data_IF_432008554213
#
_entry.id   IF_432008554213
#
_cell.length_a   1.000
_cell.length_b   1.000
_cell.length_c   1.000
_cell.angle_alpha   90.00
_cell.angle_beta   90.00
_cell.angle_gamma   90.00
#
_symmetry.space_group_name_H-M   'P 1'
#
loop_
_entity.id
_entity.type
_entity.pdbx_description
1 polymer ?
#
# COMPACT_ATOMS: atom_id res chain seq x y z
N UNK A 1 6.28 3.53 -31.31
CA UNK A 1 5.40 3.39 -30.44
C UNK A 1 5.04 5.09 -30.08
N UNK A 2 4.23 5.64 -30.07
CA UNK A 2 4.71 7.09 -29.63
C UNK A 2 3.83 7.68 -27.89
N UNK A 3 5.04 6.92 -27.43
CA UNK A 3 4.77 6.90 -25.63
C UNK A 3 3.68 8.31 -25.59
N UNK A 4 2.47 8.75 -25.16
CA UNK A 4 1.81 9.64 -24.77
C UNK A 4 2.36 10.42 -23.67
N UNK A 5 2.95 11.14 -23.77
CA UNK A 5 3.32 12.37 -22.35
C UNK A 5 2.55 11.98 -21.48
N UNK A 6 2.47 11.79 -20.48
CA UNK A 6 1.53 11.65 -19.23
C UNK A 6 2.52 13.05 -18.68
N UNK A 7 1.72 14.02 -18.41
CA UNK A 7 2.02 15.42 -18.00
C UNK A 7 1.51 15.24 -16.31
N UNK A 8 3.07 15.05 -15.30
CA UNK A 8 2.97 14.99 -14.02
C UNK A 8 2.53 15.84 -13.59
N UNK A 9 0.76 15.87 -13.31
CA UNK A 9 0.13 16.49 -12.02
C UNK A 9 1.03 16.98 -10.61
N UNK A 10 1.02 17.89 -10.74
CA UNK A 10 1.76 18.60 -9.59
C UNK A 10 0.46 18.65 -8.36
N UNK A 11 0.68 17.76 -7.30
CA UNK A 11 -0.10 17.75 -6.36
C UNK A 11 0.27 18.85 -5.33
N UNK A 12 -0.48 19.97 -5.67
CA UNK A 12 0.09 21.16 -4.43
C UNK A 12 -1.52 20.27 -3.15
N UNK A 13 -1.57 19.92 -2.51
CA UNK A 13 -1.93 19.35 -1.32
C UNK A 13 -1.50 19.98 0.30
N UNK A 14 -2.12 21.31 0.38
CA UNK A 14 -1.96 21.50 1.71
C UNK A 14 -3.13 20.22 2.76
N UNK A 15 -2.54 19.14 2.65
CA UNK A 15 -3.31 18.03 3.64
C UNK A 15 -2.97 19.08 5.48
N UNK A 16 -4.81 19.78 5.37
CA UNK A 16 -5.01 20.52 6.47
C UNK A 16 -5.32 19.03 7.25
N UNK A 17 -4.29 18.72 9.00
CA UNK A 17 -4.35 17.87 9.54
C UNK A 17 -5.63 18.14 10.69
N UNK A 18 -6.71 18.46 10.28
CA UNK A 18 -8.01 18.43 10.75
C UNK A 18 -7.80 17.37 11.49
N UNK A 19 -7.68 17.16 13.00
CA UNK A 19 -7.97 15.87 13.51
C UNK A 19 -9.43 14.82 13.54
N UNK A 20 -9.36 13.96 12.91
CA UNK A 20 -10.35 12.76 12.88
C UNK A 20 -10.89 13.18 14.17
N UNK A 21 -11.42 13.49 14.65
CA UNK A 21 -12.57 13.91 15.58
C UNK A 21 -14.04 14.60 15.01
N UNK A 22 -14.99 13.37 15.07
CA UNK A 22 -15.92 12.95 13.66
C UNK A 22 -16.96 13.71 14.02
N UNK A 23 -17.07 14.86 14.81
CA UNK A 23 -18.06 15.98 15.08
C UNK A 23 -17.67 17.32 14.47
N UNK A 24 -17.86 17.38 13.53
CA UNK A 24 -16.89 18.90 12.43
C UNK A 24 -16.76 19.06 11.26
N UNK A 25 -16.44 17.69 11.12
CA UNK A 25 -15.91 17.96 9.23
C UNK A 25 -17.10 18.26 8.25
N UNK A 26 -16.23 19.42 8.04
CA UNK A 26 -16.88 19.82 6.55
C UNK A 26 -17.12 19.12 5.27
N UNK A 27 -17.78 18.47 5.32
CA UNK A 27 -17.56 17.44 3.96
C UNK A 27 -17.83 17.84 2.79
N UNK A 28 -18.09 19.14 2.38
CA UNK A 28 -18.13 19.71 1.28
C UNK A 28 -16.51 20.34 1.03
N UNK A 29 -15.86 20.51 2.34
CA UNK A 29 -14.57 21.21 2.09
C UNK A 29 -13.58 20.21 0.92
N UNK A 30 -12.48 20.81 0.28
CA UNK A 30 -11.62 20.41 -0.94
C UNK A 30 -10.44 19.85 0.18
N UNK A 31 -10.42 18.48 0.46
CA UNK A 31 -9.05 17.65 1.02
C UNK A 31 -8.18 17.79 -0.15
N UNK A 32 -7.85 17.58 -1.55
CA UNK A 32 -7.08 18.14 -2.83
C UNK A 32 -7.77 18.48 -4.41
N UNK A 33 -7.15 19.06 -4.62
CA UNK A 33 -8.17 19.24 -5.81
C UNK A 33 -6.33 18.64 -7.51
N UNK A 34 -7.48 18.56 -8.59
CA UNK A 34 -6.24 18.07 -9.63
C UNK A 34 -6.74 19.05 -10.94
N UNK A 35 -6.59 18.98 -11.73
CA UNK A 35 -6.56 19.84 -13.03
C UNK A 35 -8.21 20.35 -12.86
N UNK A 36 -9.50 18.88 -12.91
CA UNK A 36 -10.69 19.37 -13.55
C UNK A 36 -11.43 18.36 -11.98
N UNK A 37 -11.29 18.02 -11.19
CA UNK A 37 -11.61 17.11 -10.15
C UNK A 37 -11.12 17.51 -9.08
N UNK A 38 -12.30 17.41 -7.75
CA UNK A 38 -11.58 17.93 -6.11
C UNK A 38 -12.19 16.63 -5.29
N UNK A 39 -11.06 15.93 -4.93
CA UNK A 39 -11.58 15.31 -4.02
C UNK A 39 -12.34 15.94 -2.58
N UNK A 40 -13.33 15.72 -1.89
CA UNK A 40 -13.74 16.33 -0.56
C UNK A 40 -13.40 15.93 0.53
N UNK A 41 -13.39 16.02 1.68
CA UNK A 41 -12.94 15.78 2.71
C UNK A 41 -14.38 14.77 3.13
N UNK A 42 -15.35 14.77 2.81
CA UNK A 42 -16.02 13.66 3.10
C UNK A 42 -15.56 12.75 2.59
N UNK A 43 -15.21 13.01 1.09
CA UNK A 43 -14.74 11.47 0.73
C UNK A 43 -13.34 10.79 1.50
N UNK A 44 -12.24 11.64 1.70
CA UNK A 44 -11.13 11.71 2.26
C UNK A 44 -11.37 10.81 3.21
N UNK A 45 -12.03 11.52 4.01
CA UNK A 45 -12.67 10.94 5.63
C UNK A 45 -13.34 9.29 5.60
N UNK A 46 -14.43 9.32 4.44
CA UNK A 46 -14.91 8.11 4.46
C UNK A 46 -13.77 6.73 3.89
N UNK A 47 -13.06 7.39 2.83
CA UNK A 47 -12.34 6.00 2.24
C UNK A 47 -11.04 5.53 3.49
N UNK A 48 -10.42 6.75 4.53
CA UNK A 48 -9.82 6.52 5.92
C UNK A 48 -10.39 5.89 6.46
N UNK A 49 -11.64 5.88 6.84
CA UNK A 49 -12.36 5.07 8.19
C UNK A 49 -12.64 3.91 7.60
N UNK A 50 -12.84 3.78 6.61
CA UNK A 50 -13.88 2.67 5.67
C UNK A 50 -12.40 1.22 5.94
N UNK A 51 -11.07 2.07 5.49
CA UNK A 51 -9.35 1.09 5.60
C UNK A 51 -9.21 1.13 6.99
N UNK A 52 -9.28 1.84 8.03
CA UNK A 52 -9.10 1.81 9.21
C UNK A 52 -9.97 0.97 9.76
N UNK A 53 -11.16 0.48 9.28
CA UNK A 53 -12.07 -0.66 9.99
C UNK A 53 -11.76 -2.05 9.39
N UNK A 54 -10.98 -2.11 7.94
CA UNK A 54 -10.70 -3.46 7.86
C UNK A 54 -9.18 -3.69 8.23
N UNK A 55 -8.29 -2.64 8.54
CA UNK A 55 -7.31 -3.15 8.99
C UNK A 55 -7.42 -3.79 10.09
N UNK A 56 -8.35 -3.07 11.13
CA UNK A 56 -8.57 -3.34 12.57
C UNK A 56 -8.82 -4.59 12.46
N UNK A 57 -10.07 -5.19 11.76
CA UNK A 57 -10.39 -6.32 11.53
C UNK A 57 -9.65 -7.18 11.37
N UNK A 58 -8.45 -7.23 10.44
CA UNK A 58 -7.24 -8.42 10.14
C UNK A 58 -6.26 -8.23 11.52
N UNK A 59 -6.13 -6.98 11.92
CA UNK A 59 -4.95 -7.32 13.06
C UNK A 59 -5.82 -8.11 14.08
N UNK A 60 -7.34 -7.57 14.67
CA UNK A 60 -8.01 -8.48 15.89
C UNK A 60 -8.26 -9.44 15.51
N UNK A 61 -8.00 -10.02 14.32
CA UNK A 61 -8.21 -11.55 13.62
C UNK A 61 -6.58 -12.73 14.01
N UNK A 62 -5.45 -11.45 13.33
CA UNK A 62 -4.18 -12.33 13.82
C UNK A 62 -3.30 -12.02 15.37
N UNK A 63 -3.69 -10.96 16.01
CA UNK A 63 -2.88 -10.84 16.72
C UNK A 63 -4.12 -10.74 18.69
N UNK A 64 -4.83 -11.34 18.19
CA UNK A 64 -5.87 -10.96 19.75
C UNK A 64 -6.07 -9.87 20.09
N UNK A 65 -5.76 -9.03 18.77
CA UNK A 65 -5.60 -7.40 19.81
C UNK A 65 -6.70 -6.76 20.99
N UNK A 66 -5.77 -6.32 21.62
CA UNK A 66 -6.44 -5.62 22.90
C UNK A 66 -6.82 -4.57 23.16
N UNK A 67 -5.98 -3.52 21.63
CA UNK A 67 -6.16 -2.03 21.46
C UNK A 67 -5.72 -1.96 20.07
N UNK A 68 -6.66 -1.18 19.24
CA UNK A 68 -6.25 -1.28 18.01
C UNK A 68 -5.81 0.30 18.00
N UNK A 69 -5.98 1.50 19.27
CA UNK A 69 -5.64 2.76 18.61
C UNK A 69 -4.02 2.89 19.01
N UNK A 70 -3.40 1.82 19.84
CA UNK A 70 -1.92 1.80 19.73
C UNK A 70 -1.01 2.09 18.55
N UNK A 71 -1.71 0.89 17.54
CA UNK A 71 -1.24 0.77 16.25
C UNK A 71 -1.40 1.90 15.47
N UNK A 72 -2.24 3.27 15.47
CA UNK A 72 -2.29 4.19 14.88
C UNK A 72 -0.84 5.20 14.72
N UNK A 73 -0.79 5.46 16.43
CA UNK A 73 0.28 6.34 17.28
C UNK A 73 1.39 5.55 16.54
N UNK A 74 2.10 4.28 16.51
CA UNK A 74 2.93 3.54 16.13
C UNK A 74 3.92 4.56 14.90
N UNK A 75 4.87 4.17 14.88
CA UNK A 75 5.81 4.34 13.03
C UNK A 75 6.24 3.00 13.54
N UNK A 76 5.86 2.01 12.96
CA UNK A 76 5.98 0.51 12.49
C UNK A 76 7.13 0.41 11.40
N UNK A 77 7.51 1.68 10.69
CA UNK A 77 8.61 1.69 9.99
C UNK A 77 9.75 2.09 10.24
N UNK A 78 10.02 3.01 11.54
CA UNK A 78 10.83 3.63 11.91
C UNK A 78 11.51 4.61 10.95
N UNK A 79 10.23 5.20 10.01
CA UNK A 79 10.65 6.51 8.89
C UNK A 79 10.24 8.30 9.55
N UNK A 80 9.92 7.89 11.20
CA UNK A 80 9.55 9.18 11.84
C UNK A 80 8.26 9.70 11.38
N UNK A 81 6.76 8.63 10.39
CA UNK A 81 5.67 8.63 10.21
C UNK A 81 4.30 7.94 11.11
N UNK A 82 3.95 7.95 11.67
CA UNK A 82 3.00 7.06 11.95
C UNK A 82 2.12 6.41 11.51
N UNK A 83 1.70 5.18 11.82
CA UNK A 83 0.81 4.44 10.79
C UNK A 83 -0.37 5.20 10.49
N UNK A 84 -1.04 6.20 11.39
CA UNK A 84 -2.12 6.80 10.51
C UNK A 84 -1.90 7.38 9.99
N UNK A 85 -0.28 8.47 9.81
CA UNK A 85 -0.28 9.59 8.38
C UNK A 85 -0.02 8.65 7.56
N UNK A 86 0.70 7.51 7.80
CA UNK A 86 0.93 6.26 6.57
C UNK A 86 -0.57 6.17 5.58
N UNK A 87 -1.47 6.11 6.50
CA UNK A 87 -2.91 5.09 6.20
C UNK A 87 -3.72 6.53 5.42
N UNK A 88 -3.28 7.67 6.14
CA UNK A 88 -3.78 8.88 5.50
C UNK A 88 -2.91 9.54 3.78
N UNK A 89 -2.10 9.26 3.69
CA UNK A 89 -0.76 9.44 2.56
C UNK A 89 -1.65 8.33 1.26
N UNK A 90 -1.86 7.07 1.59
CA UNK A 90 -1.84 6.20 1.03
C UNK A 90 -3.32 5.74 0.19
N UNK A 91 -4.55 6.68 1.41
CA UNK A 91 -5.73 7.02 1.18
C UNK A 91 -5.80 7.81 -0.41
N UNK A 92 -5.00 9.53 0.20
CA UNK A 92 -4.85 10.31 -0.97
C UNK A 92 -4.53 9.78 -2.21
N UNK A 93 -3.66 9.07 -2.20
CA UNK A 93 -2.44 8.91 -3.59
C UNK A 93 -3.64 7.45 -4.29
N UNK A 94 -4.57 6.18 -3.69
CA UNK A 94 -5.28 5.71 -3.81
C UNK A 94 -6.61 6.65 -4.75
N UNK A 95 -7.16 7.89 -4.06
CA UNK A 95 -8.08 8.47 -4.52
C UNK A 95 -7.55 9.63 -6.13
N UNK A 96 -6.54 9.78 -5.64
CA UNK A 96 -5.68 10.63 -6.94
C UNK A 96 -5.79 9.18 -8.07
N UNK A 97 -5.08 8.61 -8.04
CA UNK A 97 -5.29 7.38 -9.21
C UNK A 97 -6.58 7.13 -9.35
N UNK A 98 -7.52 6.71 -8.53
CA UNK A 98 -8.91 6.33 -8.92
C UNK A 98 -9.71 7.81 -9.82
N UNK A 99 -9.42 8.80 -9.48
CA UNK A 99 -9.83 10.11 -10.02
C UNK A 99 -9.27 10.39 -11.66
N UNK A 100 -8.06 10.50 -11.45
CA UNK A 100 -7.13 10.02 -12.66
C UNK A 100 -7.48 9.12 -13.91
N UNK A 101 -7.74 7.99 -13.59
CA UNK A 101 -8.23 6.85 -14.30
C UNK A 101 -9.79 7.22 -14.97
N UNK A 102 -10.48 7.70 -14.10
CA UNK A 102 -11.47 8.52 -14.29
C UNK A 102 -11.89 9.10 -15.16
N UNK A 103 -10.94 10.24 -15.40
CA UNK A 103 -11.14 11.40 -16.43
C UNK A 103 -10.79 10.78 -17.50
N UNK A 104 -9.34 9.66 -17.77
CA UNK A 104 -9.13 8.99 -18.88
C UNK A 104 -10.18 7.55 -19.31
N UNK A 105 -10.97 7.64 -18.75
CA UNK A 105 -12.25 6.64 -19.58
C UNK A 105 -12.25 6.39 -20.67
N UNK A 106 -12.39 7.63 -21.25
CA UNK A 106 -12.50 7.52 -22.91
C UNK A 106 -11.58 7.01 -22.98
N UNK A 107 -10.42 7.48 -23.26
CA UNK A 107 -9.16 7.28 -23.83
C UNK A 107 -9.07 5.75 -24.22
N UNK A 108 -9.34 5.01 -23.34
CA UNK A 108 -10.08 3.33 -23.48
C UNK A 108 -11.03 2.64 -23.86
N UNK A 109 -11.93 3.40 -24.06
CA UNK A 109 -13.15 3.12 -24.34
C UNK A 109 -14.04 2.35 -23.22
N UNK A 110 -13.68 3.07 -21.89
CA UNK A 110 -14.27 2.31 -20.49
C UNK A 110 -15.64 3.16 -20.22
N UNK A 111 -16.66 2.72 -19.85
CA UNK A 111 -17.73 2.99 -19.33
C UNK A 111 -18.07 2.40 -18.23
N UNK A 112 -18.78 3.13 -17.12
CA UNK A 112 -19.88 2.11 -16.40
C UNK A 112 -21.36 1.93 -16.74
N UNK A 113 -21.44 0.92 -16.85
CA UNK A 113 -22.75 0.56 -17.80
C UNK A 113 -24.29 0.79 -16.74
N UNK A 114 -25.61 0.02 -17.23
CA UNK A 114 -26.47 1.17 -16.29
C UNK A 114 -26.60 -0.71 -15.78
N UNK A 115 -26.41 -1.24 -15.96
CA UNK A 115 -26.48 -2.56 -14.55
C UNK A 115 -25.44 -2.63 -13.67
N UNK A 116 -24.05 -2.33 -13.85
CA UNK A 116 -22.66 -1.79 -12.48
C UNK A 116 -23.72 -0.28 -11.97
N UNK A 117 -24.36 0.29 -12.65
CA UNK A 117 -24.99 1.41 -11.42
C UNK A 117 -26.00 1.41 -11.18
N UNK A 118 -26.79 0.14 -11.25
CA UNK A 118 -28.18 -0.32 -11.11
C UNK A 118 -27.69 -0.77 -9.68
N UNK A 119 -26.29 -1.80 -9.70
CA UNK A 119 -25.51 -2.68 -8.61
C UNK A 119 -25.22 -1.85 -7.82
N UNK A 120 -24.43 -0.90 -7.90
CA UNK A 120 -23.56 -0.15 -7.38
C UNK A 120 -24.45 0.80 -6.59
N UNK A 121 -25.49 1.19 -6.73
CA UNK A 121 -26.85 1.77 -6.11
C UNK A 121 -27.43 1.47 -4.30
N UNK A 122 -27.60 -0.01 -5.56
CA UNK A 122 -28.18 -1.10 -4.30
C UNK A 122 -27.27 -1.78 -3.63
N UNK A 123 -25.79 -1.81 -3.75
CA UNK A 123 -24.97 -1.94 -2.50
C UNK A 123 -24.34 -0.64 -1.73
N UNK A 124 -24.46 0.56 -2.40
CA UNK A 124 -24.31 1.58 -1.33
C UNK A 124 -25.74 2.03 -0.50
N UNK A 125 -26.85 1.40 -0.58
CA UNK A 125 -28.38 1.60 0.03
C UNK A 125 -27.86 0.66 1.30
N UNK A 126 -27.54 -0.66 0.80
CA UNK A 126 -27.05 -1.87 1.93
C UNK A 126 -26.29 -1.71 2.92
N UNK A 127 -24.86 -0.91 2.13
CA UNK A 127 -24.27 -0.32 3.06
C UNK A 127 -24.72 0.59 4.48
N UNK A 128 -25.74 1.65 4.06
CA UNK A 128 -26.23 2.03 4.63
C UNK A 128 -27.23 1.76 5.91
N UNK A 129 -27.47 0.78 4.79
CA UNK A 129 -28.92 0.37 5.95
C UNK A 129 -27.88 -0.84 6.90
N UNK A 130 -27.10 -1.40 6.47
CA UNK A 130 -26.18 -2.13 7.67
C UNK A 130 -25.79 -1.66 8.56
N UNK A 131 -25.47 -0.41 8.47
CA UNK A 131 -24.57 0.41 9.98
C UNK A 131 -25.43 1.22 10.60
N UNK A 132 -25.03 1.59 11.90
CA UNK A 132 -25.31 2.55 12.72
C UNK A 132 -25.30 3.94 12.29
N UNK A 133 -26.23 4.70 12.72
CA UNK A 133 -26.41 6.47 12.47
C UNK A 133 -24.72 7.02 13.10
N UNK A 134 -24.39 6.25 14.00
CA UNK A 134 -23.29 7.00 14.94
C UNK A 134 -21.73 6.34 13.75
N UNK A 135 -22.37 5.37 13.15
CA UNK A 135 -21.07 5.20 12.31
C UNK A 135 -20.90 5.47 10.90
N UNK A 136 -21.98 5.99 10.81
CA UNK A 136 -22.11 6.32 9.37
C UNK A 136 -21.89 7.69 9.45
N UNK A 137 -22.36 8.84 10.34
CA UNK A 137 -21.79 10.27 10.99
C UNK A 137 -20.33 10.01 10.99
N UNK A 138 -20.05 9.13 12.12
CA UNK A 138 -18.29 8.99 11.90
C UNK A 138 -17.48 8.72 10.78
N UNK A 139 -18.31 8.12 9.34
CA UNK A 139 -17.43 7.71 8.80
C UNK A 139 -17.93 8.79 7.88
N UNK A 140 -18.32 9.73 8.19
CA UNK A 140 -18.85 10.88 6.86
C UNK A 140 -19.52 9.98 5.61
N UNK A 141 -20.55 9.01 5.92
CA UNK A 141 -21.05 8.46 4.95
C UNK A 141 -22.28 8.28 4.69
N UNK A 142 -23.04 9.11 3.56
CA UNK A 142 -24.17 8.98 2.65
C UNK A 142 -24.37 7.98 1.68
N UNK A 143 -25.23 7.89 1.14
CA UNK A 143 -25.85 7.54 -0.33
C UNK A 143 -25.11 7.77 -1.59
N UNK A 144 -24.84 8.82 -1.36
CA UNK A 144 -24.22 9.70 -2.63
C UNK A 144 -22.27 9.12 -2.65
N UNK A 145 -21.93 9.49 -1.53
CA UNK A 145 -20.36 9.26 -1.15
C UNK A 145 -20.10 8.23 -1.10
N UNK A 146 -20.65 6.49 -0.77
CA UNK A 146 -20.62 5.52 -1.04
C UNK A 146 -21.02 4.76 -2.34
N UNK A 147 -22.02 5.62 -3.29
CA UNK A 147 -21.83 5.37 -4.84
C UNK A 147 -21.17 5.52 -5.39
N UNK A 148 -19.93 6.74 -4.88
CA UNK A 148 -19.04 7.38 -5.93
C UNK A 148 -17.95 6.81 -5.12
N UNK A 149 -17.40 6.45 -4.24
CA UNK A 149 -16.43 5.49 -3.96
C UNK A 149 -16.79 4.14 -4.71
N UNK A 150 -17.74 3.11 -4.67
CA UNK A 150 -17.95 1.92 -5.45
C UNK A 150 -17.77 2.35 -6.85
N UNK A 151 -18.12 3.64 -7.81
CA UNK A 151 -18.13 3.62 -9.09
C UNK A 151 -16.25 3.78 -9.18
N UNK A 152 -15.67 4.59 -8.18
CA UNK A 152 -14.23 4.64 -8.76
C UNK A 152 -13.88 3.33 -8.63
N UNK A 153 -13.81 2.18 -7.69
CA UNK A 153 -13.35 0.84 -7.37
C UNK A 153 -14.15 0.20 -9.13
N UNK A 154 -14.90 0.40 -9.55
CA UNK A 154 -15.48 -0.28 -10.62
C UNK A 154 -14.72 0.06 -11.77
N UNK A 155 -14.28 1.52 -12.19
CA UNK A 155 -14.12 2.34 -12.84
C UNK A 155 -12.25 1.45 -12.76
N UNK A 156 -11.49 1.83 -12.12
CA UNK A 156 -10.17 1.59 -11.95
C UNK A 156 -10.04 -0.30 -12.52
N UNK A 157 -11.20 -1.36 -11.88
CA UNK A 157 -10.80 -2.45 -12.05
C UNK A 157 -10.96 -2.89 -13.69
N UNK A 158 -11.89 -1.73 -14.41
CA UNK A 158 -12.51 -1.67 -16.03
C UNK A 158 -10.85 -0.93 -16.40
N UNK A 159 -10.97 -0.32 -16.13
CA UNK A 159 -9.43 0.80 -16.78
C UNK A 159 -8.30 -0.06 -16.54
N UNK A 160 -7.87 -1.05 -14.99
CA UNK A 160 -6.82 -1.85 -15.00
C UNK A 160 -6.56 -2.57 -16.24
N UNK A 161 -8.11 -3.33 -16.80
CA UNK A 161 -8.01 -4.55 -17.46
C UNK A 161 -7.92 -3.88 -18.75
N UNK A 162 -8.51 -2.99 -19.51
CA UNK A 162 -8.30 -2.51 -20.70
C UNK A 162 -7.00 -1.76 -21.05
N UNK A 163 -5.99 -0.94 -19.77
CA UNK A 163 -4.38 -1.12 -19.55
C UNK A 163 -3.51 -2.19 -20.12
N UNK A 164 -3.73 -3.26 -19.33
CA UNK A 164 -3.61 -4.56 -19.65
C UNK A 164 -3.44 -5.23 -20.96
N UNK A 165 -4.89 -4.85 -21.56
CA UNK A 165 -5.04 -5.69 -23.20
C UNK A 165 -4.42 -4.81 -23.96
N UNK A 166 -3.55 -3.46 -23.68
CA UNK A 166 -2.70 -2.63 -24.74
C UNK A 166 -1.32 -3.52 -24.52
N UNK A 167 -0.72 -4.01 -23.28
CA UNK A 167 0.12 -4.79 -23.63
C UNK A 167 1.22 -5.85 -24.45
N UNK A 168 2.30 -5.41 -24.77
CA UNK A 168 2.46 -6.47 -25.74
C UNK A 168 3.51 -7.27 -25.10
N UNK A 169 2.48 -8.61 -25.24
CA UNK A 169 2.12 -10.21 -24.39
C UNK A 169 3.23 -11.09 -25.66
N UNK A 170 3.75 -10.76 -26.75
CA UNK A 170 5.22 -10.96 -27.51
C UNK A 170 6.68 -10.73 -27.08
N UNK A 171 7.09 -11.47 -25.96
CA UNK A 171 7.76 -11.05 -25.49
C UNK A 171 8.88 -12.64 -25.45
N UNK A 172 9.97 -12.14 -26.29
CA UNK A 172 10.85 -13.07 -26.58
C UNK A 172 11.83 -13.27 -25.36
N UNK A 173 11.87 -14.75 -25.71
CA UNK A 173 12.64 -15.30 -24.71
C UNK A 173 14.05 -14.58 -24.04
N UNK A 174 14.73 -14.03 -24.87
CA UNK A 174 15.85 -13.10 -24.70
C UNK A 174 15.39 -11.38 -23.42
N UNK A 175 14.36 -11.18 -23.96
CA UNK A 175 13.92 -9.92 -23.38
C UNK A 175 12.81 -10.71 -22.05
N UNK A 176 12.26 -11.75 -21.94
CA UNK A 176 12.16 -12.38 -20.66
C UNK A 176 13.12 -12.98 -19.82
N UNK A 177 14.06 -13.28 -20.18
CA UNK A 177 15.60 -13.45 -19.51
C UNK A 177 16.11 -12.93 -18.85
N UNK A 178 15.81 -13.56 -17.35
CA UNK A 178 16.15 -12.45 -15.96
C UNK A 178 17.82 -13.31 -15.19
N UNK A 179 18.56 -12.46 -14.96
CA UNK A 179 19.54 -12.81 -14.03
C UNK A 179 19.14 -13.32 -12.43
N UNK A 180 19.31 -14.34 -12.31
CA UNK A 180 18.80 -14.95 -11.35
C UNK A 180 19.95 -14.95 -10.40
N UNK A 181 19.95 -14.48 -9.48
CA UNK A 181 21.31 -14.05 -8.27
C UNK A 181 20.74 -14.85 -6.60
N UNK A 182 21.95 -15.42 -6.26
CA UNK A 182 21.67 -15.78 -5.01
C UNK A 182 22.64 -15.15 -4.04
N UNK A 183 21.65 -14.56 -3.02
CA UNK A 183 22.67 -13.24 -2.20
C UNK A 183 22.13 -14.45 -0.49
N UNK A 184 23.58 -14.15 -0.19
CA UNK A 184 23.15 -14.70 1.45
C UNK A 184 24.05 -13.30 2.23
N UNK A 185 23.59 -12.86 3.44
CA UNK A 185 23.74 -11.62 4.46
C UNK A 185 24.13 -12.17 5.20
N UNK A 186 25.47 -11.87 5.92
CA UNK A 186 25.53 -12.44 7.18
C UNK A 186 25.67 -10.62 8.19
N UNK A 187 24.96 -10.78 9.04
CA UNK A 187 24.82 -10.19 9.92
C UNK A 187 26.04 -9.80 11.25
N UNK A 188 26.45 -8.22 11.26
CA UNK A 188 27.87 -8.04 11.92
C UNK A 188 27.52 -6.98 13.24
N UNK A 189 25.94 -6.57 13.58
CA UNK A 189 24.99 -5.98 13.94
C UNK A 189 24.67 -7.08 15.73
N UNK A 190 24.01 -8.06 15.15
CA UNK A 190 23.66 -8.90 16.55
C UNK A 190 22.94 -10.01 15.94
N UNK A 191 23.05 -10.75 17.03
CA UNK A 191 22.26 -12.10 16.91
C UNK A 191 21.34 -11.95 17.90
N UNK A 192 20.54 -13.40 17.94
CA UNK A 192 19.56 -13.76 18.84
C UNK A 192 20.25 -15.06 19.72
N UNK A 193 20.31 -14.35 21.21
CA UNK A 193 21.05 -15.77 21.99
C UNK A 193 20.16 -16.46 22.22
N UNK A 194 19.96 -17.94 22.79
CA UNK A 194 19.39 -18.73 23.12
C UNK A 194 17.84 -18.84 23.90
N UNK A 195 18.06 -17.75 24.42
CA UNK A 195 16.76 -17.13 24.74
C UNK A 195 15.48 -16.15 24.42
N UNK A 196 16.48 -15.91 23.20
CA UNK A 196 15.65 -15.09 21.82
C UNK A 196 16.10 -13.48 22.43
N UNK A 197 16.80 -13.09 22.84
CA UNK A 197 17.40 -11.68 23.05
C UNK A 197 18.61 -11.25 22.19
N UNK A 198 17.93 -10.01 21.78
CA UNK A 198 19.08 -9.50 20.68
C UNK A 198 20.41 -8.97 21.39
N UNK A 199 21.61 -9.45 21.15
CA UNK A 199 22.72 -9.65 21.79
C UNK A 199 23.38 -8.90 20.40
N UNK A 200 24.42 -7.80 20.86
CA UNK A 200 25.16 -7.55 19.75
C UNK A 200 26.64 -7.63 20.04
N UNK A 201 27.52 -7.85 18.94
CA UNK A 201 28.63 -8.59 18.36
C UNK A 201 29.32 -8.36 19.02
N UNK A 202 30.23 -8.61 19.50
CA UNK A 202 31.87 -7.87 20.00
C UNK A 202 32.72 -7.97 19.36
N UNK A 203 33.54 -7.06 19.00
CA UNK A 203 34.60 -6.39 18.20
C UNK A 203 34.94 -7.91 17.31
N UNK A 204 35.82 -8.56 18.98
CA UNK A 204 36.30 -9.87 18.34
C UNK A 204 35.50 -10.90 17.33
N UNK A 205 33.96 -11.30 17.82
CA UNK A 205 33.11 -12.00 17.25
C UNK A 205 32.93 -11.27 15.13
N UNK A 206 32.85 -9.61 15.18
CA UNK A 206 32.76 -8.82 14.12
C UNK A 206 33.61 -9.38 13.07
N UNK A 207 34.90 -9.32 13.73
CA UNK A 207 36.32 -9.22 13.11
C UNK A 207 36.49 -11.34 12.83
N UNK A 208 35.76 -12.17 13.32
CA UNK A 208 36.05 -13.50 12.91
C UNK A 208 34.59 -13.49 11.51
N UNK A 209 33.08 -12.45 11.51
CA UNK A 209 32.23 -13.08 10.67
C UNK A 209 32.73 -12.40 9.30
N UNK A 210 33.79 -11.38 9.66
CA UNK A 210 34.46 -10.81 8.20
C UNK A 210 35.24 -11.92 7.47
N UNK A 211 35.84 -12.64 8.86
CA UNK A 211 36.89 -13.57 8.03
C UNK A 211 36.30 -14.69 7.69
N UNK A 212 34.92 -14.76 8.16
CA UNK A 212 34.14 -15.81 7.32
C UNK A 212 33.82 -15.64 6.02
N UNK A 213 32.91 -14.44 5.92
CA UNK A 213 32.83 -13.75 4.94
C UNK A 213 33.52 -14.26 3.89
N UNK A 214 35.08 -13.52 3.91
CA UNK A 214 36.14 -13.39 3.23
C UNK A 214 36.19 -15.20 2.60
N UNK A 215 36.32 -16.11 3.36
CA UNK A 215 36.61 -17.47 3.14
C UNK A 215 35.36 -17.97 2.31
N UNK A 216 34.17 -17.66 2.48
CA UNK A 216 32.60 -18.07 1.70
C UNK A 216 32.97 -17.29 0.30
N UNK A 217 33.71 -16.09 0.34
CA UNK A 217 33.58 -15.34 -1.28
C UNK A 217 34.72 -15.90 -2.01
N UNK A 218 35.96 -16.36 -0.97
CA UNK A 218 37.15 -17.13 -1.67
C UNK A 218 36.49 -18.32 -2.25
N UNK A 219 35.51 -18.69 -1.19
CA UNK A 219 35.76 -20.71 -2.32
C UNK A 219 34.58 -20.23 -3.22
N UNK A 220 33.49 -19.46 -3.49
CA UNK A 220 32.61 -18.84 -4.60
C UNK A 220 33.47 -18.80 -5.83
N UNK A 221 34.48 -17.77 -5.54
CA UNK A 221 35.33 -17.37 -6.76
C UNK A 221 36.07 -18.86 -6.89
N UNK A 222 36.43 -19.92 -6.22
CA UNK A 222 37.00 -21.33 -6.53
C UNK A 222 35.90 -21.89 -6.91
N UNK A 223 34.86 -22.04 -7.40
CA UNK A 223 33.69 -22.64 -8.26
C UNK A 223 33.17 -23.04 -7.61
N UNK A 224 32.63 -23.00 -5.71
CA UNK A 224 31.72 -23.30 -4.52
C UNK A 224 30.13 -22.86 -5.24
N UNK A 225 29.35 -23.51 -4.93
CA UNK A 225 28.05 -22.53 -4.88
C UNK A 225 28.11 -21.69 -3.66
N UNK A 226 27.32 -21.05 -3.27
CA UNK A 226 27.24 -20.00 -2.66
C UNK A 226 26.63 -21.06 -1.39
N UNK A 227 25.46 -21.37 -1.42
CA UNK A 227 24.89 -22.60 -0.57
C UNK A 227 25.98 -23.80 -0.03
N UNK A 228 26.85 -24.33 -0.53
CA UNK A 228 27.98 -24.88 -0.19
C UNK A 228 28.72 -24.67 0.67
N UNK A 229 29.33 -23.17 -0.16
CA UNK A 229 30.25 -22.40 0.82
C UNK A 229 29.91 -22.05 1.96
N UNK A 230 27.95 -21.83 2.33
CA UNK A 230 28.09 -21.19 3.09
C UNK A 230 27.62 -22.89 4.42
N UNK A 231 27.41 -23.55 3.75
CA UNK A 231 27.36 -24.56 4.73
C UNK A 231 28.24 -25.23 5.67
N UNK A 232 29.23 -24.94 4.81
CA UNK A 232 30.95 -25.51 5.53
C UNK A 232 31.15 -23.78 7.11
N UNK A 233 30.38 -23.78 7.12
CA UNK A 233 30.33 -22.68 8.54
C UNK A 233 29.44 -23.36 9.53
N UNK A 234 28.56 -24.10 9.07
CA UNK A 234 27.72 -25.14 10.73
C UNK A 234 28.76 -26.37 10.97
N UNK A 235 29.43 -26.58 9.92
CA UNK A 235 30.60 -27.55 10.52
C UNK A 235 31.41 -27.31 11.47
N UNK A 236 31.59 -26.02 11.16
CA UNK A 236 33.45 -25.76 12.15
C UNK A 236 33.07 -24.42 13.58
#
# INVERSE_FOLDING_TARGET
MKAKKVTAIILAGAICAAAFTGCGINTGATAASMKNQTVTMGMANFTCRYQQANVEDYYKSMMGAKSSSELWSKDLYGNGTTMEDTMKDSVMEQLHEMYTLQAHMKDYDVSVTKDEKAAIKKAAQQFISDNSSEALKEMTADEDTVEELLTLYTIRSKMQKAIEAEADTNVTDEEANERGYTMMTISTTSHQDDSGNTVEYTDDEKKQLKETANKIEDAVKNGKTLEDAGDDRRAA
#
